data_IF_106135113177
#
_entry.id   IF_106135113177
#
_cell.length_a   1.000
_cell.length_b   1.000
_cell.length_c   1.000
_cell.angle_alpha   90.00
_cell.angle_beta   90.00
_cell.angle_gamma   90.00
#
_symmetry.space_group_name_H-M   'P 1'
#
loop_
_entity.id
_entity.type
_entity.pdbx_description
1 polymer ?
#
# COMPACT_ATOMS: atom_id res chain seq x y z
N UNK A 1 17.23 18.17 11.71
CA UNK A 1 17.32 16.45 12.20
C UNK A 1 17.45 15.32 11.05
N UNK A 2 18.32 13.97 11.30
CA UNK A 2 18.39 13.29 10.19
C UNK A 2 16.28 12.69 10.14
N UNK A 3 16.04 12.42 9.14
CA UNK A 3 14.50 11.83 8.89
C UNK A 3 14.70 10.06 10.09
N UNK A 4 13.45 9.96 10.44
CA UNK A 4 13.32 8.35 10.94
C UNK A 4 13.38 7.08 10.18
N UNK A 5 13.60 7.42 8.70
CA UNK A 5 14.23 6.33 7.93
C UNK A 5 15.49 5.83 7.07
N UNK A 6 16.33 7.07 7.88
CA UNK A 6 17.80 6.87 7.22
C UNK A 6 18.50 6.04 7.10
N UNK A 7 19.24 5.87 5.77
CA UNK A 7 19.90 4.48 5.55
C UNK A 7 18.77 3.58 5.41
N UNK A 8 17.44 3.47 5.39
CA UNK A 8 16.62 2.24 5.30
C UNK A 8 16.47 1.84 4.08
N UNK A 9 15.93 1.29 3.71
CA UNK A 9 15.77 0.56 1.93
C UNK A 9 14.03 0.23 2.22
N UNK A 10 13.21 0.82 1.39
CA UNK A 10 11.90 0.53 1.09
C UNK A 10 11.38 0.32 -0.15
N UNK A 11 10.93 -0.95 -0.26
CA UNK A 11 9.74 -1.35 -1.46
C UNK A 11 8.39 -0.71 -1.63
N UNK A 12 7.98 -0.27 -2.35
CA UNK A 12 6.63 0.52 -2.62
C UNK A 12 5.84 0.00 -4.22
N UNK A 13 4.96 -1.02 -3.65
CA UNK A 13 4.45 -1.85 -4.96
C UNK A 13 3.27 -0.64 -5.42
N UNK A 14 2.88 -0.90 -6.76
CA UNK A 14 1.84 0.57 -7.27
C UNK A 14 2.10 1.76 -7.13
N UNK A 15 3.31 2.21 -6.87
CA UNK A 15 4.14 3.76 -6.39
C UNK A 15 3.90 4.85 -8.00
N UNK A 16 3.55 4.40 -9.00
CA UNK A 16 3.58 5.40 -10.31
C UNK A 16 2.78 6.46 -9.63
N UNK A 17 1.35 6.35 -8.70
CA UNK A 17 0.37 7.03 -8.70
C UNK A 17 -0.50 6.62 -7.47
N UNK A 18 -1.48 7.80 -7.09
CA UNK A 18 -2.38 7.88 -5.92
C UNK A 18 -1.95 7.40 -4.67
N UNK A 19 -2.12 6.51 -3.63
CA UNK A 19 -1.40 6.13 -2.59
C UNK A 19 -0.16 5.97 -2.59
N UNK A 20 0.40 4.91 -3.41
CA UNK A 20 1.40 4.14 -3.49
C UNK A 20 2.47 5.33 -3.90
N UNK A 21 2.60 6.81 -4.57
CA UNK A 21 3.16 7.87 -4.72
C UNK A 21 3.37 8.55 -4.31
N UNK A 22 2.06 9.18 -3.24
CA UNK A 22 2.41 9.62 -1.95
C UNK A 22 3.03 9.03 -0.44
N UNK A 23 2.74 7.82 -0.61
CA UNK A 23 3.99 6.84 0.68
C UNK A 23 5.02 6.72 0.09
N UNK A 24 5.44 6.36 -1.31
CA UNK A 24 6.92 6.47 -2.07
C UNK A 24 7.67 8.06 -1.75
N UNK A 25 7.00 9.04 -1.71
CA UNK A 25 7.46 10.40 -1.55
C UNK A 25 7.50 10.65 -0.29
N UNK A 26 6.46 10.06 0.47
CA UNK A 26 6.75 10.58 2.10
C UNK A 26 8.01 9.56 3.01
N UNK A 27 8.09 8.05 2.65
CA UNK A 27 8.67 7.47 2.87
C UNK A 27 10.55 8.16 2.80
N UNK A 28 10.73 8.40 1.28
CA UNK A 28 12.03 9.45 1.16
C UNK A 28 12.05 10.62 1.46
N UNK A 29 11.18 11.52 1.88
CA UNK A 29 11.25 12.63 2.79
C UNK A 29 12.09 11.98 4.05
N UNK A 30 11.32 10.78 4.88
CA UNK A 30 12.14 10.60 6.08
C UNK A 30 13.44 9.85 6.17
N UNK A 31 13.71 9.92 5.00
CA UNK A 31 15.58 9.62 4.22
C UNK A 31 15.39 7.88 3.99
N UNK A 32 14.48 7.14 3.65
CA UNK A 32 14.52 6.02 2.68
C UNK A 32 14.96 5.98 1.82
N UNK A 33 15.89 5.02 1.03
CA UNK A 33 15.66 4.94 -0.64
C UNK A 33 14.95 3.91 -0.73
N UNK A 34 14.26 4.07 -1.56
CA UNK A 34 12.83 3.83 -2.00
C UNK A 34 13.05 3.16 -3.72
N UNK A 35 12.32 1.68 -3.76
CA UNK A 35 12.47 1.34 -4.65
C UNK A 35 10.77 1.31 -5.16
N UNK A 36 10.65 2.15 -6.44
CA UNK A 36 9.61 2.59 -6.24
C UNK A 36 8.86 1.38 -8.00
N UNK A 37 7.96 0.64 -7.23
CA UNK A 37 7.51 -0.43 -8.25
C UNK A 37 6.13 -0.14 -8.99
N UNK A 38 5.75 -0.75 -10.15
CA UNK A 38 4.37 -0.70 -10.88
C UNK A 38 4.85 -1.51 -11.88
N UNK A 39 3.48 -1.46 -12.82
CA UNK A 39 3.63 -1.54 -14.02
C UNK A 39 4.38 -1.21 -15.59
N UNK A 40 4.09 0.22 -14.90
CA UNK A 40 4.57 1.11 -15.63
C UNK A 40 5.15 2.33 -14.65
N UNK A 41 6.04 3.19 -15.17
CA UNK A 41 6.88 4.28 -14.74
C UNK A 41 6.14 5.48 -14.61
N UNK A 42 5.32 5.71 -15.63
CA UNK A 42 4.15 6.83 -15.53
C UNK A 42 3.40 6.55 -14.66
N UNK A 43 2.91 7.40 -14.10
CA UNK A 43 1.24 7.91 -13.03
C UNK A 43 0.01 7.57 -14.44
N UNK A 44 -0.62 7.37 -13.39
CA UNK A 44 -1.61 6.53 -14.04
C UNK A 44 -2.56 8.21 -14.24
N UNK A 45 -3.56 7.90 -15.76
CA UNK A 45 -4.41 9.75 -16.16
C UNK A 45 -4.91 9.95 -15.26
N UNK A 46 -5.76 10.72 -14.34
CA UNK A 46 -6.69 11.08 -14.16
C UNK A 46 -6.28 11.24 -12.63
N UNK A 47 -5.59 11.32 -12.36
CA UNK A 47 -4.76 11.42 -10.56
C UNK A 47 -5.55 12.81 -10.37
N UNK A 48 -5.05 13.00 -8.81
CA UNK A 48 -4.87 13.98 -8.12
C UNK A 48 -3.81 14.97 -7.96
N UNK A 49 -1.97 14.14 -7.83
CA UNK A 49 -1.07 15.16 -7.87
C UNK A 49 -0.64 15.60 -9.09
N UNK A 50 -0.01 16.92 -8.31
CA UNK A 50 0.04 18.00 -8.79
C UNK A 50 1.23 18.20 -10.32
N UNK A 51 1.93 17.54 -10.21
CA UNK A 51 3.13 16.80 -10.61
C UNK A 51 2.84 15.72 -11.76
N UNK A 52 1.86 15.51 -11.93
CA UNK A 52 2.04 14.09 -12.92
C UNK A 52 2.46 13.47 -13.90
N UNK A 53 2.93 14.73 -14.72
CA UNK A 53 3.96 14.23 -16.05
C UNK A 53 5.54 13.90 -15.18
N UNK A 54 5.51 13.88 -13.71
CA UNK A 54 6.57 13.60 -13.24
C UNK A 54 6.79 12.10 -12.43
N UNK A 55 7.29 11.03 -13.01
CA UNK A 55 7.61 9.88 -12.82
C UNK A 55 7.73 10.02 -10.83
N UNK A 56 7.05 8.70 -10.30
CA UNK A 56 7.60 8.98 -8.86
C UNK A 56 9.22 9.33 -8.06
N UNK A 57 9.54 8.53 -8.65
CA UNK A 57 11.39 7.99 -8.59
C UNK A 57 12.43 9.20 -8.93
N UNK A 58 11.89 10.00 -10.02
CA UNK A 58 12.33 11.07 -10.35
C UNK A 58 11.97 12.10 -9.46
N UNK A 59 10.68 12.70 -8.93
CA UNK A 59 10.27 13.19 -8.05
C UNK A 59 11.18 13.55 -6.77
N UNK A 60 11.02 12.30 -6.09
CA UNK A 60 12.18 11.69 -5.27
C UNK A 60 13.22 12.74 -5.34
N UNK A 61 14.55 12.05 -6.15
CA UNK A 61 15.00 12.59 -6.75
C UNK A 61 15.64 13.74 -7.03
N UNK A 62 14.89 14.76 -7.16
CA UNK A 62 14.74 16.18 -7.44
C UNK A 62 13.92 16.72 -6.11
N UNK A 63 13.54 15.54 -5.59
CA UNK A 63 13.78 16.17 -3.78
C UNK A 63 15.17 16.35 -3.11
N UNK A 64 15.90 15.67 -3.54
CA UNK A 64 17.30 15.29 -3.09
C UNK A 64 17.40 14.14 -2.17
N UNK A 65 16.00 13.12 -2.12
CA UNK A 65 15.77 11.87 -1.81
C UNK A 65 16.41 10.61 -2.90
N UNK A 66 16.53 9.33 -2.24
CA UNK A 66 17.28 8.15 -3.19
C UNK A 66 15.83 7.49 -3.65
N UNK A 67 15.76 7.33 -5.04
CA UNK A 67 15.35 6.44 -5.41
C UNK A 67 15.00 5.58 -6.68
N UNK A 68 14.78 4.59 -7.04
CA UNK A 68 14.93 3.65 -8.48
C UNK A 68 13.74 3.46 -8.60
N UNK A 69 13.21 2.81 -9.87
CA UNK A 69 12.07 2.24 -10.53
C UNK A 69 12.16 0.92 -10.64
N UNK A 70 11.69 -0.49 -10.37
CA UNK A 70 11.36 -1.56 -10.93
C UNK A 70 10.30 -1.75 -11.60
N UNK A 71 10.26 -1.99 -12.88
CA UNK A 71 9.00 -2.77 -13.34
C UNK A 71 8.72 -3.90 -13.09
N UNK A 72 7.59 -4.36 -12.57
CA UNK A 72 7.06 -5.74 -11.52
C UNK A 72 5.65 -5.87 -11.92
N UNK A 73 5.16 -6.72 -12.37
CA UNK A 73 3.65 -7.07 -12.40
C UNK A 73 3.44 -7.77 -10.48
N UNK A 74 2.47 -7.03 -9.34
CA UNK A 74 2.67 -7.31 -8.35
C UNK A 74 1.74 -8.94 -8.50
N UNK A 75 1.03 -9.35 -9.12
CA UNK A 75 0.25 -10.54 -9.53
C UNK A 75 1.06 -12.19 -9.51
N UNK A 76 2.57 -11.86 -10.39
CA UNK A 76 3.22 -12.31 -10.61
C UNK A 76 4.57 -13.16 -9.77
N UNK A 77 4.24 -13.77 -9.15
CA UNK A 77 5.19 -14.81 -8.59
C UNK A 77 6.67 -14.39 -9.42
N UNK A 78 7.35 -14.36 -10.28
CA UNK A 78 8.64 -14.52 -10.55
C UNK A 78 8.82 -12.77 -10.66
N UNK A 79 8.25 -12.02 -10.58
CA UNK A 79 8.34 -10.21 -10.96
C UNK A 79 8.57 -9.67 -9.41
N UNK A 80 7.56 -10.34 -8.52
CA UNK A 80 7.60 -9.61 -7.18
C UNK A 80 8.84 -10.70 -6.54
N UNK A 81 9.47 -11.72 -6.85
CA UNK A 81 10.43 -12.50 -6.24
C UNK A 81 11.57 -11.68 -6.85
N UNK A 82 12.10 -11.21 -8.44
CA UNK A 82 12.88 -10.73 -9.05
C UNK A 82 12.98 -8.96 -8.16
N UNK A 83 11.69 -8.54 -7.99
CA UNK A 83 11.79 -7.24 -7.15
C UNK A 83 12.40 -7.00 -5.93
N UNK A 84 12.52 -8.03 -5.35
CA UNK A 84 12.64 -7.78 -3.60
C UNK A 84 13.95 -8.66 -3.53
N UNK A 85 14.44 -9.23 -4.77
CA UNK A 85 16.03 -10.12 -4.43
C UNK A 85 17.02 -9.06 -5.55
N UNK A 86 16.56 -8.04 -6.59
CA UNK A 86 17.44 -7.41 -7.05
C UNK A 86 17.81 -5.91 -5.81
N UNK A 87 16.41 -6.19 -5.31
CA UNK A 87 16.46 -4.36 -4.08
C UNK A 87 17.69 -5.43 -3.10
N UNK A 88 17.44 -6.25 -2.49
CA UNK A 88 18.84 -7.22 -1.56
C UNK A 88 19.55 -6.80 -1.94
N UNK A 89 20.07 -7.28 -3.54
CA UNK A 89 21.50 -7.21 -3.73
C UNK A 89 21.93 -6.20 -4.36
N UNK A 90 21.19 -5.05 -4.29
CA UNK A 90 22.05 -3.93 -4.95
C UNK A 90 22.19 -2.74 -3.74
N UNK A 91 21.00 -2.71 -2.61
CA UNK A 91 21.01 -2.11 -1.63
C UNK A 91 21.76 -2.61 0.01
N UNK A 92 22.02 -4.25 -0.27
CA UNK A 92 21.75 -5.08 0.45
C UNK A 92 21.27 -5.51 1.85
N UNK A 93 19.84 -4.70 1.92
CA UNK A 93 19.15 -4.95 2.88
C UNK A 93 17.22 -4.54 2.08
N UNK A 94 16.05 -5.22 3.26
CA UNK A 94 15.40 -4.19 2.63
C UNK A 94 14.60 -4.20 4.33
N UNK A 95 14.46 -2.97 4.37
CA UNK A 95 13.66 -2.83 5.72
C UNK A 95 11.74 -2.70 5.65
N UNK A 96 11.48 -2.00 4.75
CA UNK A 96 10.19 -1.54 4.25
C UNK A 96 9.77 -2.28 3.28
N UNK A 97 8.68 -3.10 3.59
CA UNK A 97 7.59 -3.54 2.50
C UNK A 97 6.38 -2.83 2.71
N UNK A 98 5.78 -1.90 1.76
CA UNK A 98 4.85 -1.44 1.28
C UNK A 98 4.28 -1.64 0.04
N UNK A 99 2.86 -3.18 0.54
CA UNK A 99 2.18 -3.63 -0.08
C UNK A 99 1.03 -2.78 -1.10
N UNK A 100 0.93 -1.69 -1.89
CA UNK A 100 0.38 -0.89 -2.13
C UNK A 100 -0.26 -1.37 -3.56
N UNK A 101 -0.47 -2.25 -4.39
CA UNK A 101 -0.84 -1.86 -5.85
C UNK A 101 -2.08 -3.18 -5.32
N UNK A 102 -3.25 -2.47 -6.20
CA UNK A 102 -4.33 -2.89 -6.02
C UNK A 102 -4.82 -2.33 -7.37
N UNK A 103 -6.05 -2.82 -7.71
CA UNK A 103 -7.23 -2.71 -8.58
C UNK A 103 -8.39 -2.55 -8.30
N UNK A 104 -9.38 -1.74 -8.93
CA UNK A 104 -10.82 -1.94 -8.57
C UNK A 104 -11.34 -2.27 -10.16
N UNK A 105 -12.69 -3.41 -9.97
CA UNK A 105 -13.16 -3.10 -11.54
C UNK A 105 -14.43 -2.70 -11.08
N UNK A 106 -15.46 -2.65 -11.99
CA UNK A 106 -16.88 -2.21 -12.07
C UNK A 106 -17.06 -2.31 -10.49
N UNK A 107 -18.42 -1.77 -10.83
CA UNK A 107 -19.45 -2.02 -9.19
C UNK A 107 -20.40 -2.97 -9.78
N UNK A 108 -20.66 -4.37 -9.30
CA UNK A 108 -21.25 -5.42 -9.43
C UNK A 108 -21.92 -6.59 -8.45
N UNK A 109 -23.27 -7.04 -8.46
CA UNK A 109 -23.40 -7.63 -7.38
C UNK A 109 -22.91 -8.86 -7.74
N UNK A 110 -22.95 -9.50 -6.44
CA UNK A 110 -22.36 -11.20 -6.89
C UNK A 110 -22.59 -12.14 -8.41
N UNK A 111 -24.34 -11.57 -8.73
CA UNK A 111 -24.57 -12.40 -9.55
C UNK A 111 -24.29 -11.84 -11.04
N UNK A 112 -23.75 -10.48 -11.22
CA UNK A 112 -23.15 -9.89 -12.40
C UNK A 112 -22.09 -9.55 -12.44
N UNK A 113 -20.65 -10.18 -11.37
CA UNK A 113 -19.78 -10.07 -11.37
C UNK A 113 -19.18 -11.06 -12.44
N UNK A 114 -18.14 -10.99 -13.14
CA UNK A 114 -17.87 -12.13 -14.21
C UNK A 114 -16.68 -12.79 -13.48
N UNK A 115 -16.27 -14.23 -13.70
CA UNK A 115 -14.98 -15.11 -12.88
C UNK A 115 -13.48 -14.07 -13.16
N UNK A 116 -13.56 -13.41 -14.71
CA UNK A 116 -12.25 -12.83 -14.75
C UNK A 116 -12.28 -11.29 -14.01
N UNK A 117 -13.15 -11.07 -13.76
CA UNK A 117 -13.24 -9.62 -12.85
C UNK A 117 -12.27 -10.07 -11.42
N UNK A 118 -13.21 -11.31 -11.17
CA UNK A 118 -12.70 -11.90 -9.34
C UNK A 118 -11.09 -12.25 -9.48
N UNK A 119 -10.72 -13.52 -10.24
CA UNK A 119 -9.57 -13.70 -10.74
C UNK A 119 -8.38 -12.55 -11.02
N UNK A 120 -8.78 -11.73 -11.81
CA UNK A 120 -8.02 -10.44 -11.65
C UNK A 120 -7.94 -9.53 -10.36
N UNK A 121 -8.92 -9.57 -9.63
CA UNK A 121 -8.98 -8.39 -8.43
C UNK A 121 -7.97 -9.64 -7.29
N UNK A 122 -8.52 -10.97 -7.39
CA UNK A 122 -8.17 -11.81 -6.41
C UNK A 122 -5.93 -11.51 -6.74
N UNK A 123 -5.87 -12.11 -8.03
CA UNK A 123 -4.42 -12.14 -8.28
C UNK A 123 -3.75 -10.91 -7.90
N UNK A 124 -4.69 -9.66 -7.93
CA UNK A 124 -3.89 -8.25 -7.72
C UNK A 124 -3.66 -8.05 -6.09
N UNK A 125 -5.14 -7.62 -5.68
CA UNK A 125 -5.33 -7.16 -4.53
C UNK A 125 -4.95 -8.14 -3.30
N UNK A 126 -4.81 -9.37 -3.53
CA UNK A 126 -4.99 -10.69 -2.62
C UNK A 126 -3.49 -11.11 -2.58
N UNK A 127 -3.37 -11.97 -3.78
CA UNK A 127 -2.32 -12.92 -3.61
C UNK A 127 -0.95 -11.67 -4.08
N UNK A 128 -0.83 -10.56 -4.83
CA UNK A 128 -0.14 -9.70 -4.88
C UNK A 128 0.53 -9.41 -3.50
N UNK A 129 -0.10 -8.96 -2.70
CA UNK A 129 -0.03 -8.65 -1.02
C UNK A 129 0.62 -10.11 -0.49
N UNK A 130 0.21 -10.97 -0.70
CA UNK A 130 0.82 -12.42 -0.05
C UNK A 130 2.76 -12.64 -0.67
N UNK A 131 2.39 -12.12 -1.73
CA UNK A 131 3.98 -12.75 -2.45
C UNK A 131 4.48 -11.40 -1.89
N UNK A 132 4.09 -10.28 -2.11
CA UNK A 132 5.01 -9.09 -1.24
C UNK A 132 5.28 -9.49 0.01
N UNK A 133 4.57 -10.06 0.86
CA UNK A 133 4.75 -10.34 2.44
C UNK A 133 5.97 -11.43 2.37
N UNK A 134 5.56 -12.73 1.65
CA UNK A 134 6.16 -13.71 1.49
C UNK A 134 8.10 -13.71 0.57
N UNK A 135 8.22 -12.63 -0.11
CA UNK A 135 9.55 -12.34 -0.24
C UNK A 135 10.39 -11.53 0.29
N UNK A 136 9.45 -10.28 0.80
CA UNK A 136 10.20 -9.20 2.24
C UNK A 136 10.50 -9.89 3.60
N UNK A 137 9.58 -10.92 3.69
CA UNK A 137 9.78 -11.96 5.16
C UNK A 137 10.76 -12.68 5.19
N UNK A 138 10.94 -13.24 3.96
CA UNK A 138 12.20 -13.92 3.80
C UNK A 138 13.50 -13.23 3.80
N UNK A 139 13.38 -12.35 3.00
CA UNK A 139 14.67 -11.15 3.23
C UNK A 139 14.55 -11.03 4.28
N UNK A 140 14.47 -10.27 4.98
CA UNK A 140 14.41 -9.77 6.58
C UNK A 140 14.52 -10.78 7.59
N UNK A 141 14.35 -12.15 7.45
CA UNK A 141 14.97 -13.29 8.12
C UNK A 141 16.48 -13.56 7.89
N UNK A 142 16.95 -13.18 6.75
CA UNK A 142 18.55 -12.99 6.73
C UNK A 142 19.50 -11.94 6.89
N UNK A 143 18.44 -11.19 7.51
CA UNK A 143 19.52 -9.25 7.98
C UNK A 143 19.40 -9.38 9.47
N UNK A 144 20.26 -8.72 10.12
CA UNK A 144 20.29 -8.52 11.22
C UNK A 144 19.49 -6.97 11.69
N UNK A 145 19.09 -7.17 12.92
CA UNK A 145 18.27 -6.48 13.15
C UNK A 145 18.88 -5.15 13.27
N UNK A 146 18.22 -3.74 13.10
CA UNK A 146 18.81 -2.60 13.11
C UNK A 146 17.47 -1.66 14.50
N UNK A 147 17.96 -0.85 14.86
CA UNK A 147 16.94 -0.05 15.81
C UNK A 147 15.82 -1.50 16.47
N UNK A 148 16.38 -2.54 16.67
CA UNK A 148 15.37 -3.73 17.22
C UNK A 148 14.44 -4.10 16.47
N UNK A 149 14.41 -3.91 15.02
CA UNK A 149 13.84 -4.84 13.90
C UNK A 149 14.51 -5.07 13.16
N UNK A 150 14.26 -6.51 12.19
CA UNK A 150 14.85 -6.90 11.39
C UNK A 150 13.66 -6.11 9.94
N UNK A 151 12.51 -5.92 9.92
CA UNK A 151 11.96 -4.75 8.89
C UNK A 151 10.31 -4.95 9.50
N UNK A 152 9.84 -4.54 8.59
CA UNK A 152 8.08 -4.10 8.69
C UNK A 152 7.54 -4.10 7.08
N UNK A 153 6.33 -4.68 7.71
CA UNK A 153 5.12 -5.00 6.41
C UNK A 153 4.45 -3.98 6.98
N UNK A 154 4.16 -3.23 5.84
CA UNK A 154 3.05 -2.52 5.78
C UNK A 154 1.72 -3.07 4.65
N UNK A 155 0.81 -3.22 4.93
CA UNK A 155 -0.44 -3.78 3.57
C UNK A 155 -0.89 -2.59 3.72
N UNK A 156 -1.41 -2.45 2.03
CA UNK A 156 -2.40 -1.31 2.44
C UNK A 156 -3.57 -1.84 1.81
N UNK A 157 -5.01 -2.35 2.85
CA UNK A 157 -5.77 -2.70 2.60
C UNK A 157 -7.00 -2.09 2.63
N UNK A 158 -8.07 -2.08 3.45
CA UNK A 158 -9.52 -1.44 2.81
C UNK A 158 -10.36 -1.20 4.08
N UNK A 159 -11.22 -0.21 4.02
CA UNK A 159 -12.66 -0.59 4.71
C UNK A 159 -13.14 -1.54 4.29
N UNK A 160 -13.11 -2.04 2.89
CA UNK A 160 -13.92 -3.00 2.32
C UNK A 160 -13.44 -4.22 3.09
N UNK A 161 -12.32 -4.72 3.44
CA UNK A 161 -11.97 -5.44 3.99
C UNK A 161 -12.24 -5.70 5.71
N UNK A 162 -12.96 -4.33 5.93
CA UNK A 162 -13.82 -4.46 7.78
C UNK A 162 -15.16 -4.56 7.15
N UNK A 163 -15.48 -4.14 6.83
CA UNK A 163 -16.85 -3.49 6.47
C UNK A 163 -17.49 -4.19 4.97
N UNK A 164 -18.99 -4.40 4.78
CA UNK A 164 -19.59 -5.00 3.19
C UNK A 164 -19.25 -3.33 2.93
N UNK A 165 -19.13 -3.32 1.51
CA UNK A 165 -19.06 -2.23 0.55
C UNK A 165 -20.19 -3.24 -0.27
N UNK A 166 -21.16 -2.45 -0.58
CA UNK A 166 -22.62 -2.71 -1.77
C UNK A 166 -21.82 -2.38 -3.09
N UNK A 167 -22.28 -3.86 -3.75
CA UNK A 167 -21.79 -4.35 -4.97
C UNK A 167 -19.43 -4.02 -5.52
N UNK A 168 -19.20 -4.53 -4.04
CA UNK A 168 -17.86 -4.82 -4.47
C UNK A 168 -17.56 -6.09 -3.97
N UNK A 169 -17.97 -7.13 -4.12
CA UNK A 169 -18.20 -8.59 -3.71
C UNK A 169 -16.60 -8.97 -3.80
N UNK A 170 -15.74 -9.09 -4.91
CA UNK A 170 -14.62 -9.46 -5.19
C UNK A 170 -13.35 -8.90 -4.43
N UNK A 171 -13.57 -7.83 -4.42
CA UNK A 171 -12.85 -6.14 -4.14
C UNK A 171 -12.97 -6.29 -2.08
N UNK A 172 -13.94 -6.69 -1.71
CA UNK A 172 -13.93 -6.57 0.11
C UNK A 172 -13.85 -8.78 0.17
N UNK A 173 -13.59 -9.54 -0.61
CA UNK A 173 -13.43 -10.69 -0.50
C UNK A 173 -11.67 -10.67 -0.35
N UNK A 174 -10.94 -9.98 -0.99
CA UNK A 174 -9.60 -9.61 -1.29
C UNK A 174 -8.89 -8.41 -0.19
N UNK A 175 -9.65 -7.93 0.16
CA UNK A 175 -9.36 -6.97 0.92
C UNK A 175 -9.26 -7.56 2.41
N UNK A 176 -10.43 -7.90 3.08
CA UNK A 176 -10.78 -9.26 3.75
C UNK A 176 -9.48 -10.35 4.10
N UNK A 177 -9.09 -10.49 2.97
CA UNK A 177 -7.73 -11.82 2.82
C UNK A 177 -7.03 -11.15 3.69
N UNK A 178 -6.62 -9.63 3.12
CA UNK A 178 -5.39 -8.87 3.37
C UNK A 178 -5.68 -8.75 4.83
N UNK A 179 -6.57 -8.28 5.37
CA UNK A 179 -6.74 -8.31 6.78
C UNK A 179 -6.69 -9.34 7.54
N UNK A 180 -6.71 -10.51 7.55
CA UNK A 180 -7.08 -11.73 8.29
C UNK A 180 -5.00 -12.44 7.85
N UNK A 181 -4.71 -11.81 6.59
CA UNK A 181 -3.00 -12.15 6.76
C UNK A 181 -2.22 -11.48 7.32
N UNK A 182 -2.88 -10.64 7.26
CA UNK A 182 -1.39 -9.55 8.17
C UNK A 182 -1.42 -9.85 9.24
N UNK A 183 -2.79 -9.94 10.20
CA UNK A 183 -2.94 -10.52 11.56
C UNK A 183 -2.08 -11.88 11.70
N UNK A 184 -2.12 -12.83 10.55
CA UNK A 184 -1.71 -14.11 11.01
C UNK A 184 -0.05 -13.78 10.71
N UNK A 185 -0.07 -13.45 9.80
CA UNK A 185 1.77 -13.53 9.83
C UNK A 185 2.00 -12.43 10.94
N UNK A 186 2.29 -11.23 11.46
CA UNK A 186 1.87 -10.63 12.84
C UNK A 186 2.40 -11.22 14.01
N UNK A 187 1.36 -12.63 14.26
CA UNK A 187 1.82 -13.82 15.12
C UNK A 187 3.26 -14.54 14.77
N UNK A 188 3.09 -15.07 13.53
CA UNK A 188 4.39 -16.33 12.99
C UNK A 188 5.61 -14.98 13.53
N UNK A 189 5.48 -13.72 12.77
CA UNK A 189 6.79 -12.87 12.65
C UNK A 189 7.44 -12.14 13.95
N UNK A 190 6.33 -12.27 14.73
CA UNK A 190 6.96 -10.81 15.92
C UNK A 190 8.42 -11.52 16.93
N UNK A 191 7.98 -12.76 16.80
CA UNK A 191 8.84 -13.49 17.33
C UNK A 191 10.49 -13.09 17.07
N UNK A 192 10.48 -12.87 15.51
CA UNK A 192 11.85 -12.63 14.60
C UNK A 192 12.47 -11.03 14.19
N UNK A 193 10.97 -10.33 15.19
CA UNK A 193 11.27 -8.59 15.35
C UNK A 193 10.75 -8.35 14.09
N UNK A 194 10.11 -8.53 13.05
CA UNK A 194 9.52 -8.53 11.95
C UNK A 194 7.99 -7.63 12.64
N UNK A 195 7.25 -6.37 12.10
CA UNK A 195 5.97 -5.92 11.96
C UNK A 195 5.29 -6.19 10.93
N UNK A 196 4.32 -6.45 11.44
CA UNK A 196 3.21 -6.76 9.94
C UNK A 196 2.02 -5.66 10.47
N UNK A 197 1.58 -4.83 10.03
CA UNK A 197 -0.02 -4.20 10.05
C UNK A 197 -0.59 -3.44 8.63
N UNK A 198 -1.32 -3.41 9.11
CA UNK A 198 -2.16 -2.75 7.48
C UNK A 198 -2.97 -0.93 7.77
N UNK A 199 -2.95 -0.42 6.95
CA UNK A 199 -3.62 0.72 6.71
C UNK A 199 -5.25 0.29 6.16
N UNK A 200 -6.12 0.57 6.70
CA UNK A 200 -7.20 0.61 6.06
C UNK A 200 -7.94 1.76 5.39
N UNK A 201 -7.49 2.23 4.48
CA UNK A 201 -8.25 3.84 3.53
C UNK A 201 -9.53 4.01 3.64
N UNK A 202 -10.56 4.88 3.99
CA UNK A 202 -11.72 4.98 3.29
C UNK A 202 -11.60 5.50 1.63
N UNK A 203 -12.86 6.22 1.44
CA UNK A 203 -12.81 7.11 0.11
C UNK A 203 -11.94 8.11 0.42
N UNK A 204 -11.36 8.19 -0.77
CA UNK A 204 -10.22 9.07 -0.65
C UNK A 204 -10.20 9.88 -2.27
N UNK A 205 -8.98 10.90 -2.12
CA UNK A 205 -9.33 11.94 -3.30
C UNK A 205 -8.41 11.18 -4.26
N UNK A 206 -8.18 9.90 -5.07
CA UNK A 206 -7.67 9.41 -5.98
C UNK A 206 -8.28 9.23 -7.90
N UNK A 207 -7.05 8.54 -8.26
CA UNK A 207 -7.87 8.29 -9.75
C UNK A 207 -8.43 7.38 -9.66
N UNK A 208 -8.29 6.34 -9.14
CA UNK A 208 -9.63 5.16 -8.70
C UNK A 208 -10.68 5.19 -7.81
N UNK A 209 -10.56 6.91 -7.67
CA UNK A 209 -12.50 7.35 -7.03
C UNK A 209 -13.02 8.18 -7.85
N UNK A 210 -12.05 8.88 -8.91
CA UNK A 210 -12.51 9.84 -9.88
C UNK A 210 -13.88 9.85 -10.16
N UNK A 211 -14.26 8.70 -10.50
CA UNK A 211 -15.21 8.28 -11.35
C UNK A 211 -16.34 8.36 -10.59
N UNK A 212 -16.35 7.73 -9.01
CA UNK A 212 -17.65 8.02 -8.61
C UNK A 212 -17.83 9.68 -8.17
N UNK A 213 -16.66 10.04 -7.74
CA UNK A 213 -16.81 11.69 -7.35
C UNK A 213 -17.46 12.77 -8.65
N UNK A 214 -17.59 11.93 -10.08
CA UNK A 214 -17.99 12.71 -11.03
C UNK A 214 -19.29 12.27 -11.10
N UNK A 215 -19.91 11.43 -10.13
CA UNK A 215 -21.41 11.32 -10.43
C UNK A 215 -22.07 11.69 -9.29
N UNK A 216 -22.86 12.91 -9.12
CA UNK A 216 -23.41 13.53 -8.04
C UNK A 216 -24.27 12.80 -6.76
N UNK A 217 -24.61 11.48 -7.29
CA UNK A 217 -25.68 10.83 -6.57
C UNK A 217 -24.81 9.95 -5.85
N UNK A 218 -23.29 9.42 -6.71
CA UNK A 218 -22.49 8.40 -5.93
C UNK A 218 -21.52 9.04 -5.03
N UNK A 219 -20.84 10.84 -5.64
CA UNK A 219 -20.67 11.62 -4.36
C UNK A 219 -21.24 11.90 -3.10
N UNK A 220 -22.49 12.12 -3.50
CA UNK A 220 -22.97 12.26 -1.97
C UNK A 220 -23.29 11.40 -1.19
N UNK A 221 -23.14 9.77 -1.91
CA UNK A 221 -23.66 8.65 -0.63
C UNK A 221 -22.09 8.47 0.09
N UNK A 222 -20.65 8.75 -0.36
CA UNK A 222 -19.61 8.96 -0.14
C UNK A 222 -19.43 9.66 0.93
N UNK A 223 -19.65 10.70 0.73
CA UNK A 223 -19.92 12.36 1.81
C UNK A 223 -20.85 11.89 3.12
N UNK A 224 -22.04 11.59 2.77
CA UNK A 224 -22.61 11.17 4.01
C UNK A 224 -22.58 10.05 4.66
N UNK A 225 -21.82 9.06 4.03
CA UNK A 225 -21.23 7.89 5.25
C UNK A 225 -19.83 7.92 5.71
N UNK A 226 -19.25 9.22 5.13
CA UNK A 226 -18.30 9.48 5.97
C UNK A 226 -18.35 10.64 7.00
N UNK A 227 -18.26 10.51 8.30
CA UNK A 227 -18.15 11.57 9.40
C UNK A 227 -17.61 12.80 9.30
N UNK A 228 -16.06 12.56 9.03
CA UNK A 228 -15.37 13.64 8.42
C UNK A 228 -15.61 14.65 7.24
N UNK A 229 -16.13 15.99 7.74
CA UNK A 229 -16.34 16.80 6.09
C UNK A 229 -15.56 16.48 4.71
N UNK A 230 -13.97 16.26 5.17
CA UNK A 230 -13.77 16.30 3.74
C UNK A 230 -13.46 14.86 3.35
N UNK A 231 -13.61 14.56 2.31
CA UNK A 231 -12.61 13.02 1.79
C UNK A 231 -11.36 13.26 2.08
N UNK A 232 -10.52 12.10 2.61
CA UNK A 232 -9.08 12.01 3.04
C UNK A 232 -8.66 11.71 0.96
N UNK A 233 -7.21 12.10 1.81
CA UNK A 233 -6.16 12.14 0.39
C UNK A 233 -5.11 11.22 0.44
N UNK A 234 -4.57 10.80 -0.06
CA UNK A 234 -3.24 10.26 -0.68
C UNK A 234 -2.40 10.30 0.54
N UNK A 235 -2.03 11.91 0.98
CA UNK A 235 -1.23 12.17 2.15
C UNK A 235 -1.35 11.17 3.43
N UNK A 236 -2.79 11.48 3.42
CA UNK A 236 -3.35 10.95 4.64
C UNK A 236 -3.03 9.52 5.29
N UNK A 237 -2.79 8.84 4.21
CA UNK A 237 -2.57 7.31 4.21
C UNK A 237 -0.99 7.11 3.93
N UNK A 238 -0.33 7.89 3.41
CA UNK A 238 0.99 8.03 3.31
C UNK A 238 1.53 8.55 4.52
N UNK A 239 0.82 9.06 5.44
CA UNK A 239 1.15 9.46 7.16
C UNK A 239 1.20 8.60 8.13
N UNK A 240 0.39 7.79 7.75
CA UNK A 240 -0.06 6.35 8.80
C UNK A 240 0.70 5.34 8.07
N UNK A 241 1.08 5.61 6.69
CA UNK A 241 1.74 3.99 6.88
C UNK A 241 3.53 4.90 6.77
N UNK A 242 4.02 5.57 6.93
CA UNK A 242 5.26 6.51 7.60
C UNK A 242 5.39 6.00 8.84
N UNK A 243 4.14 6.34 9.82
CA UNK A 243 4.25 5.89 11.26
C UNK A 243 4.12 4.19 11.20
N UNK A 244 3.38 3.73 10.77
CA UNK A 244 3.73 2.05 10.55
C UNK A 244 5.05 1.71 10.30
N UNK A 245 5.48 2.24 9.20
CA UNK A 245 6.85 1.66 8.72
C UNK A 245 8.45 2.14 10.00
N UNK A 246 8.06 3.14 10.89
CA UNK A 246 9.25 3.87 11.30
C UNK A 246 9.41 3.24 13.07
N UNK A 247 10.58 3.76 13.75
CA UNK A 247 9.78 2.77 15.29
C UNK A 247 8.86 3.91 16.47
N UNK A 248 8.11 4.84 15.65
CA UNK A 248 7.09 5.04 16.33
C UNK A 248 6.01 4.38 16.81
N UNK A 249 6.20 3.02 15.56
CA UNK A 249 5.05 2.36 15.86
C UNK A 249 5.46 0.56 16.15
N UNK A 250 6.74 0.83 17.04
CA UNK A 250 7.54 -0.19 17.80
C UNK A 250 6.48 -1.28 18.40
N UNK A 251 5.86 -1.41 18.78
CA UNK A 251 4.94 -1.97 19.48
C UNK A 251 3.85 -2.52 18.94
N UNK A 252 3.60 -1.67 17.73
CA UNK A 252 2.27 -2.10 16.83
C UNK A 252 2.38 -3.50 16.14
N UNK A 253 1.75 -4.67 16.06
CA UNK A 253 2.04 -5.47 14.99
C UNK A 253 0.71 -6.28 15.12
N UNK A 254 0.24 -6.31 14.08
CA UNK A 254 -1.23 -7.29 13.68
C UNK A 254 -2.27 -6.09 13.71
N UNK A 255 -1.87 -4.67 13.61
CA UNK A 255 -2.71 -3.66 13.62
C UNK A 255 -3.43 -3.48 12.18
N UNK A 256 -4.50 -2.69 12.39
CA UNK A 256 -5.72 -2.28 11.09
C UNK A 256 -5.71 -0.83 11.25
N UNK A 257 -5.00 -0.18 10.98
CA UNK A 257 -5.34 1.22 11.38
C UNK A 257 -6.11 1.50 10.24
N UNK A 258 -7.34 1.71 10.65
CA UNK A 258 -8.19 2.99 9.56
C UNK A 258 -8.33 4.60 9.20
N UNK A 259 -8.19 4.40 8.16
CA UNK A 259 -7.39 6.00 7.50
C UNK A 259 -8.88 6.39 6.63
N UNK A 260 -10.13 6.72 7.78
CA UNK A 260 -11.24 6.71 6.88
C UNK A 260 -12.68 7.51 6.81
N UNK A 261 -11.92 8.48 7.92
CA UNK A 261 -12.85 10.02 8.01
C UNK A 261 -13.68 9.43 8.90
N UNK A 262 -14.05 8.18 9.73
CA UNK A 262 -15.43 7.67 11.02
C UNK A 262 -16.00 6.69 10.40
N UNK A 263 -15.54 6.26 9.26
CA UNK A 263 -16.85 5.40 8.12
C UNK A 263 -17.21 4.13 8.93
N UNK A 264 -15.80 3.53 9.66
CA UNK A 264 -16.29 2.39 10.18
C UNK A 264 -15.91 2.24 11.70
N UNK A 265 -16.39 3.61 12.10
CA UNK A 265 -16.37 3.82 13.55
C UNK A 265 -17.81 3.40 14.26
N UNK A 266 -19.28 3.77 13.52
CA UNK A 266 -20.45 3.16 14.07
C UNK A 266 -20.66 1.87 13.88
#
# INVERSE_FOLDING_TARGET
MSGKLQDRVAIVTGSSSGNGRAIALALAAEGATVVCSDLRREAREGGYEPDIDRATDDAIRLAGGKAEFVEADAARYADVERLVTQTAAEFGRLDVMVNNAGIFTDLHTIVDETEDEYDRTMAVNAKGVWLGCKFAIRRMLTQEPVDGSRGRVVNIASIGGLVGLAAEPAYCAAKGAVVNLTRQLAVDFAPERINVNAVCPGFLQTAMVRPFLADPELNKVLHDKSPWPELGTADDVAKATVFLATNDARWATGTLLTVDGGYTAP
#
